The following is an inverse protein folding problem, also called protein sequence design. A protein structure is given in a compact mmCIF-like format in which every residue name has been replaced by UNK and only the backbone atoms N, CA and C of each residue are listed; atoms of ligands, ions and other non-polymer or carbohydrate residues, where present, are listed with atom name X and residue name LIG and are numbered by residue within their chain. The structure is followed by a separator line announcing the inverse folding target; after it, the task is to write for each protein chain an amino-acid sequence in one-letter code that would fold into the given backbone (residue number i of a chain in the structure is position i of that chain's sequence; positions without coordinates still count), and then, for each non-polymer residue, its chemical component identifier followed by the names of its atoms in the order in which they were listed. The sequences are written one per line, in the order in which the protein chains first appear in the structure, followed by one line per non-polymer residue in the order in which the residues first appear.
data_IF_727931598517
#
_entry.id   IF_727931598517
#
_cell.length_a   1.000
_cell.length_b   1.000
_cell.length_c   1.000
_cell.angle_alpha   90.00
_cell.angle_beta   90.00
_cell.angle_gamma   90.00
#
_symmetry.space_group_name_H-M   'P 1'
#
loop_
_entity.id
_entity.type
_entity.pdbx_description
1 polymer ?
#
# COMPACT_ATOMS: atom_id res chain seq x y z
N UNK A 1 11.71 -2.75 -14.68
CA UNK A 1 12.03 -3.11 -13.41
C UNK A 1 12.96 -2.84 -12.96
N UNK A 2 13.87 -1.60 -13.08
CA UNK A 2 14.66 -0.94 -13.01
C UNK A 2 14.19 0.21 -11.98
N UNK A 3 13.44 0.69 -12.36
CA UNK A 3 12.87 2.06 -11.62
C UNK A 3 11.90 2.06 -10.42
N UNK A 4 11.70 0.61 -9.96
CA UNK A 4 10.84 -0.03 -9.02
C UNK A 4 11.52 -0.33 -7.84
N UNK A 5 12.77 -0.52 -8.53
CA UNK A 5 14.17 -1.12 -7.38
C UNK A 5 14.67 0.16 -6.73
N UNK A 6 15.27 0.81 -7.47
CA UNK A 6 15.60 2.42 -7.67
C UNK A 6 14.62 3.10 -6.44
N UNK A 7 13.33 2.77 -6.29
CA UNK A 7 12.42 3.64 -5.32
C UNK A 7 12.51 2.49 -3.81
N UNK A 8 12.73 1.08 -4.00
CA UNK A 8 13.39 0.69 -2.42
C UNK A 8 14.83 1.11 -2.22
N UNK A 9 15.65 1.30 -3.10
CA UNK A 9 17.16 1.42 -2.63
C UNK A 9 16.83 3.04 -1.98
N UNK A 10 16.44 4.12 -2.60
CA UNK A 10 16.29 5.33 -2.31
C UNK A 10 15.31 5.58 -1.17
N UNK A 11 14.37 4.50 -0.80
CA UNK A 11 13.47 4.47 0.58
C UNK A 11 14.47 3.71 1.68
N UNK A 12 15.30 3.16 1.24
CA UNK A 12 16.26 2.51 2.57
C UNK A 12 17.25 3.94 2.78
N UNK A 13 18.05 4.41 2.21
CA UNK A 13 18.67 5.64 2.10
C UNK A 13 17.66 6.48 2.75
N UNK A 14 16.49 6.68 2.56
CA UNK A 14 15.82 7.82 3.43
C UNK A 14 15.58 7.20 4.78
N UNK A 15 15.65 5.65 5.13
CA UNK A 15 15.29 5.57 6.44
C UNK A 15 16.69 5.59 7.20
N UNK A 16 17.61 4.95 6.38
CA UNK A 16 19.11 5.56 6.99
C UNK A 16 19.81 6.86 7.57
N UNK A 17 18.89 7.80 7.18
CA UNK A 17 19.09 9.37 6.87
C UNK A 17 17.67 9.56 8.05
N UNK A 18 17.49 9.12 8.76
CA UNK A 18 16.47 9.32 9.87
C UNK A 18 15.19 10.12 8.91
N UNK A 19 14.96 9.95 7.64
CA UNK A 19 13.85 10.69 7.12
C UNK A 19 12.71 9.95 7.32
N UNK A 20 11.67 10.69 7.82
CA UNK A 20 10.41 9.86 8.11
C UNK A 20 9.47 9.87 6.40
N UNK A 21 9.22 9.30 6.28
CA UNK A 21 8.16 9.36 4.85
C UNK A 21 6.72 9.84 4.60
N UNK A 22 6.69 10.00 4.08
CA UNK A 22 4.83 11.03 4.28
C UNK A 22 4.00 9.80 3.04
N UNK A 23 2.46 9.71 3.59
CA UNK A 23 1.36 8.99 2.61
C UNK A 23 1.68 9.34 1.19
N UNK A 24 2.27 10.00 0.45
CA UNK A 24 2.84 9.93 -0.95
C UNK A 24 3.84 8.89 -1.32
N UNK A 25 5.01 9.25 -0.24
CA UNK A 25 6.37 8.41 -0.53
C UNK A 25 6.30 6.90 -0.04
N UNK A 26 4.86 6.66 0.64
CA UNK A 26 4.92 5.13 1.02
C UNK A 26 3.65 4.45 -0.09
N UNK A 27 2.92 5.61 -0.73
CA UNK A 27 2.15 4.90 -1.29
C UNK A 27 3.09 4.68 -2.95
N UNK A 28 4.05 5.29 -3.19
CA UNK A 28 5.36 4.52 -4.00
C UNK A 28 5.99 3.51 -3.58
N UNK A 29 6.13 3.76 -2.74
CA UNK A 29 7.44 2.57 -2.37
C UNK A 29 6.54 0.65 -2.59
N UNK A 30 4.76 1.23 -1.73
CA UNK A 30 4.07 0.15 -1.98
C UNK A 30 3.52 -0.59 -3.24
N UNK A 31 3.34 0.52 -4.02
CA UNK A 31 3.30 0.31 -5.39
C UNK A 31 4.72 -0.28 -6.42
N UNK A 32 5.72 0.13 -5.90
CA UNK A 32 7.04 -0.72 -6.23
C UNK A 32 7.06 -2.22 -5.92
N UNK A 33 6.85 -2.39 -4.41
CA UNK A 33 6.53 -3.77 -4.04
C UNK A 33 5.42 -4.38 -4.35
N UNK A 34 4.63 -4.27 -5.01
CA UNK A 34 2.90 -4.80 -6.42
C UNK A 34 3.58 -5.32 -6.75
N UNK A 35 4.59 -4.55 -7.80
CA UNK A 35 4.99 -4.39 -9.40
C UNK A 35 6.30 -5.62 -9.08
N UNK A 36 7.22 -5.69 -8.26
CA UNK A 36 8.31 -6.39 -7.49
C UNK A 36 7.47 -7.54 -7.05
N UNK A 37 6.49 -8.21 -6.40
CA UNK A 37 6.01 -8.96 -5.89
C UNK A 37 6.89 -9.40 -4.22
N UNK A 38 7.72 -8.17 -4.03
CA UNK A 38 8.05 -7.64 -2.76
C UNK A 38 7.33 -7.50 -1.30
N UNK A 39 6.61 -8.98 -0.91
CA UNK A 39 5.26 -8.73 -0.19
C UNK A 39 5.94 -8.12 1.22
N UNK A 40 7.39 -8.73 1.53
CA UNK A 40 7.38 -8.97 2.96
C UNK A 40 8.04 -7.35 3.38
N UNK A 41 8.51 -6.76 2.43
CA UNK A 41 8.67 -5.38 2.13
C UNK A 41 7.49 -4.22 2.49
N UNK A 42 6.79 -4.58 1.27
CA UNK A 42 4.92 -4.48 1.64
C UNK A 42 4.24 -4.44 2.63
N UNK A 43 4.54 -5.35 3.55
CA UNK A 43 3.72 -5.74 4.85
C UNK A 43 4.43 -4.75 6.10
N UNK A 44 5.62 -4.79 6.03
CA UNK A 44 6.55 -3.94 6.96
C UNK A 44 6.34 -2.46 6.05
N UNK A 45 6.03 -1.70 5.59
CA UNK A 45 5.29 -0.62 5.04
C UNK A 45 3.55 -0.12 5.88
N UNK A 46 3.07 -1.17 6.08
CA UNK A 46 1.84 -1.28 6.12
C UNK A 46 2.16 -1.17 7.82
N UNK A 47 3.01 -1.96 8.34
CA UNK A 47 3.31 -1.58 10.15
C UNK A 47 3.83 -0.12 10.12
N UNK A 48 4.74 0.05 8.85
CA UNK A 48 5.25 1.32 9.53
C UNK A 48 4.45 3.12 8.69
N UNK A 49 3.59 2.69 8.11
CA UNK A 49 1.93 3.35 8.25
C UNK A 49 1.16 3.53 9.34
N UNK A 50 1.01 2.60 10.04
CA UNK A 50 0.52 2.36 11.62
C UNK A 50 1.35 2.73 12.86
N UNK A 51 2.51 2.49 12.56
CA UNK A 51 3.71 3.14 13.78
C UNK A 51 3.26 4.52 13.56
N UNK A 52 3.33 5.56 12.27
CA UNK A 52 3.22 6.58 12.04
C UNK A 52 2.26 6.90 12.16
N UNK A 53 1.02 6.88 12.21
CA UNK A 53 -0.28 7.43 12.11
C UNK A 53 -0.50 7.98 11.04
N UNK A 54 0.02 7.50 9.64
CA UNK A 54 0.13 7.94 8.51
C UNK A 54 -1.62 8.16 7.85
N UNK A 55 -2.11 9.64 7.50
CA UNK A 55 -3.65 9.00 6.86
C UNK A 55 -3.66 8.35 5.77
N UNK A 56 -4.55 7.78 5.72
CA UNK A 56 -5.24 6.80 4.49
C UNK A 56 -6.18 7.82 3.50
N UNK A 57 -5.22 8.49 2.80
CA UNK A 57 -5.77 9.29 1.81
C UNK A 57 -6.64 8.61 0.72
N UNK A 58 -7.12 8.61 -0.64
CA UNK A 58 -7.93 8.08 -1.59
C UNK A 58 -6.91 7.32 -1.89
N UNK A 59 -5.44 8.11 -2.44
CA UNK A 59 -4.61 7.41 -3.29
C UNK A 59 -3.89 5.99 -2.60
N UNK A 60 -2.93 6.40 -1.43
CA UNK A 60 -2.49 5.28 -0.48
C UNK A 60 -3.27 4.19 0.16
N UNK A 61 -4.64 4.47 0.38
CA UNK A 61 -6.10 3.23 0.76
C UNK A 61 -6.04 2.79 -0.53
N UNK A 62 -6.31 3.30 -1.74
CA UNK A 62 -6.64 2.19 -3.25
C UNK A 62 -4.90 1.45 -3.38
N UNK A 63 -4.16 1.78 -2.95
CA UNK A 63 -2.95 1.42 -3.46
C UNK A 63 -2.71 0.08 -2.29
N UNK A 64 -3.45 0.30 -1.06
CA UNK A 64 -3.18 -0.86 -0.12
C UNK A 64 -4.21 -1.96 -0.58
N UNK A 65 -5.50 -1.44 -0.62
CA UNK A 65 -6.82 -2.48 -1.28
C UNK A 65 -6.16 -2.74 -2.49
N UNK A 66 -5.39 -2.89 -3.64
CA UNK A 66 -5.40 -3.38 -4.79
C UNK A 66 -3.83 -4.22 -4.52
N UNK A 67 -2.86 -4.35 -3.60
CA UNK A 67 -2.09 -4.63 -3.02
C UNK A 67 -2.92 -6.27 -2.06
N UNK A 68 -3.76 -6.06 -0.92
CA UNK A 68 -4.47 -6.85 -0.45
C UNK A 68 -5.34 -7.21 -1.36
N UNK A 69 -6.03 -7.00 -2.57
CA UNK A 69 -7.15 -7.72 -3.07
C UNK A 69 -6.09 -8.90 -4.54
N UNK A 70 -5.15 -8.17 -4.87
CA UNK A 70 -4.16 -9.02 -5.91
C UNK A 70 -3.83 -10.51 -5.28
N UNK A 71 -3.91 -10.31 -3.54
CA UNK A 71 -3.36 -11.70 -2.57
C UNK A 71 -4.43 -12.28 -2.37
N UNK A 72 -5.43 -12.02 -3.09
CA UNK A 72 -6.77 -12.26 -1.93
C UNK A 72 -7.40 -12.29 -0.70
N UNK A 73 -6.10 -11.26 -0.06
CA UNK A 73 -6.80 -10.75 1.39
C UNK A 73 -8.02 -10.02 1.45
N UNK A 74 -9.24 -10.66 1.38
CA UNK A 74 -9.83 -10.03 1.54
C UNK A 74 -10.46 -8.71 2.74
N UNK A 75 -10.86 -9.61 4.05
CA UNK A 75 -10.42 -9.36 5.16
C UNK A 75 -9.53 -8.02 5.24
N UNK A 76 -8.48 -8.04 5.14
CA UNK A 76 -7.17 -7.21 4.93
C UNK A 76 -7.72 -5.49 4.19
N UNK A 77 -8.12 -5.61 3.16
CA UNK A 77 -8.94 -5.01 2.17
C UNK A 77 -9.72 -4.11 2.56
N UNK A 78 -10.57 -5.08 3.44
CA UNK A 78 -11.89 -4.58 3.79
C UNK A 78 -11.55 -3.89 4.86
N UNK A 79 -10.88 -4.30 6.45
CA UNK A 79 -10.38 -3.45 6.96
C UNK A 79 -9.43 -2.15 6.59
N UNK A 80 -8.90 -2.08 5.70
CA UNK A 80 -8.05 -0.71 4.63
C UNK A 80 -9.89 -0.07 4.07
N UNK A 81 -10.73 -0.44 3.60
CA UNK A 81 -11.80 0.31 3.12
C UNK A 81 -12.36 1.11 4.32
N UNK A 82 -12.23 0.33 5.14
CA UNK A 82 -13.28 1.21 6.58
C UNK A 82 -12.29 1.79 7.42
N UNK A 83 -11.21 2.30 7.49
CA UNK A 83 -10.31 3.26 7.71
C UNK A 83 -10.17 4.38 6.87
N UNK A 84 -10.45 4.22 5.16
CA UNK A 84 -10.20 5.49 4.65
C UNK A 84 -11.10 6.47 4.79
N UNK A 85 -11.15 7.70 4.98
CA UNK A 85 -11.83 8.64 4.97
C UNK A 85 -12.60 9.46 3.70
N UNK A 86 -11.95 8.82 2.74
CA UNK A 86 -12.82 9.56 1.53
C UNK A 86 -12.48 8.29 0.63
N UNK A 87 -13.48 7.49 0.18
CA UNK A 87 -13.95 6.75 -0.90
C UNK A 87 -13.90 7.29 -2.44
N UNK A 88 -13.65 6.53 -3.36
CA UNK A 88 -13.64 6.74 -4.87
C UNK A 88 -14.65 5.78 -5.39
N UNK A 89 -14.77 5.73 -6.68
CA UNK A 89 -15.13 4.51 -7.68
C UNK A 89 -13.92 3.85 -7.73
N UNK A 90 -12.64 3.55 -7.68
CA UNK A 90 -11.72 3.05 -7.68
C UNK A 90 -11.76 2.33 -6.13
N UNK A 91 -11.89 2.76 -5.03
CA UNK A 91 -12.05 2.01 -3.41
C UNK A 91 -13.00 0.77 -3.90
N UNK A 92 -14.27 0.88 -4.38
CA UNK A 92 -15.17 0.47 -4.24
C UNK A 92 -14.99 -1.03 -5.39
N UNK A 93 -14.41 -0.74 -6.76
CA UNK A 93 -13.90 -1.75 -7.63
C UNK A 93 -12.73 -1.93 -7.12
N UNK A 94 -12.11 -1.78 -6.27
CA UNK A 94 -11.17 -2.32 -5.99
C UNK A 94 -11.04 -3.88 -4.92
N UNK A 95 -12.15 -2.71 -4.17
CA UNK A 95 -12.80 -4.36 -3.09
C UNK A 95 -13.50 -5.52 -3.78
N UNK A 96 -14.32 -4.87 -4.66
CA UNK A 96 -15.00 -5.73 -5.00
C UNK A 96 -14.05 -6.92 -6.11
N UNK A 97 -13.40 -6.23 -6.70
CA UNK A 97 -12.59 -6.94 -7.27
C UNK A 97 -11.34 -8.27 -6.42
N UNK A 98 -11.28 -7.59 -4.99
CA UNK A 98 -10.82 -8.22 -3.96
C UNK A 98 -11.60 -9.81 -3.44
N UNK A 99 -12.97 -9.27 -3.25
CA UNK A 99 -13.98 -10.55 -3.17
C UNK A 99 -14.02 -11.71 -4.61
N UNK A 100 -14.16 -11.00 -5.65
CA UNK A 100 -14.15 -11.63 -6.61
C UNK A 100 -12.77 -12.92 -6.92
N UNK A 101 -11.97 -12.31 -6.28
CA UNK A 101 -10.91 -13.37 -6.15
C UNK A 101 -10.56 -14.34 -5.36
N UNK A 102 -11.37 -13.87 -4.22
CA UNK A 102 -11.17 -14.81 -2.73
C UNK A 102 -12.46 -16.17 -2.71
N UNK A 103 -13.41 -16.41 -3.57
CA UNK A 103 -14.44 -17.30 -3.40
C UNK A 103 -13.58 -18.41 -5.15
#
# INVERSE_FOLDING_TARGET
CNRHKEILCVFNMMQMAHVTADAVTMMKVILACNVLCEWNVANSMVDYIEKNHLELDVYLGNTLLDMYGKRGLVELAQAVFDRMREKNSVSWNSLMTGYAKAG
#
